data_IF_219307862945
#
_entry.id   IF_219307862945
#
_cell.length_a   1.000
_cell.length_b   1.000
_cell.length_c   1.000
_cell.angle_alpha   90.00
_cell.angle_beta   90.00
_cell.angle_gamma   90.00
#
_symmetry.space_group_name_H-M   'P 1'
#
loop_
_entity.id
_entity.type
_entity.pdbx_description
1 polymer ?
#
# COMPACT_ATOMS: atom_id res chain seq x y z
N UNK A 1 -14.32 -6.94 -26.50
CA UNK A 1 -15.88 -6.72 -25.70
C UNK A 1 -16.78 -7.01 -26.75
N UNK A 2 -17.46 -7.48 -26.97
CA UNK A 2 -18.30 -7.47 -27.94
C UNK A 2 -19.73 -6.80 -28.14
N UNK A 3 -20.54 -6.42 -28.43
CA UNK A 3 -21.62 -5.23 -28.78
C UNK A 3 -22.34 -6.19 -28.40
N UNK A 4 -23.36 -6.01 -27.39
CA UNK A 4 -24.19 -6.66 -26.73
C UNK A 4 -24.45 -7.22 -25.24
N UNK A 5 -23.40 -7.75 -24.76
CA UNK A 5 -22.94 -7.82 -23.20
C UNK A 5 -24.38 -6.99 -22.63
N UNK A 6 -25.50 -8.25 -21.76
CA UNK A 6 -26.39 -7.07 -21.12
C UNK A 6 -25.79 -7.21 -19.65
N UNK A 7 -26.37 -6.47 -18.30
CA UNK A 7 -26.55 -6.77 -17.21
C UNK A 7 -26.47 -8.21 -16.88
N UNK A 8 -25.54 -8.60 -15.82
CA UNK A 8 -25.79 -10.19 -15.25
C UNK A 8 -25.55 -11.12 -16.11
N UNK A 9 -25.38 -10.58 -17.21
CA UNK A 9 -24.13 -11.41 -18.26
C UNK A 9 -22.79 -11.96 -17.34
N UNK A 10 -22.67 -13.17 -17.93
CA UNK A 10 -21.04 -13.86 -17.52
C UNK A 10 -20.19 -13.88 -18.87
N UNK A 11 -19.39 -12.91 -19.19
CA UNK A 11 -18.39 -13.40 -19.57
C UNK A 11 -16.95 -13.98 -19.87
N UNK A 12 -16.72 -15.05 -19.75
CA UNK A 12 -15.31 -15.62 -19.54
C UNK A 12 -14.10 -15.48 -21.04
N UNK A 13 -13.10 -14.70 -20.41
CA UNK A 13 -12.01 -14.13 -20.73
C UNK A 13 -10.69 -15.02 -20.52
N UNK A 14 -10.37 -16.06 -22.25
CA UNK A 14 -8.97 -16.86 -21.50
C UNK A 14 -7.84 -15.95 -21.87
N UNK A 15 -6.93 -15.84 -21.64
CA UNK A 15 -5.57 -15.17 -22.02
C UNK A 15 -4.48 -16.03 -21.75
N UNK A 16 -3.59 -16.01 -22.63
CA UNK A 16 -2.54 -16.92 -22.37
C UNK A 16 -1.45 -16.17 -22.91
N UNK A 17 -0.49 -15.81 -22.28
CA UNK A 17 0.31 -15.02 -22.65
C UNK A 17 2.18 -15.87 -21.89
N UNK A 18 3.99 -15.15 -22.40
CA UNK A 18 4.50 -15.56 -21.74
C UNK A 18 5.32 -13.79 -21.06
N UNK A 19 5.65 -14.03 -19.99
CA UNK A 19 6.17 -12.66 -19.62
C UNK A 19 7.67 -13.11 -19.66
N UNK A 20 8.32 -12.31 -20.00
CA UNK A 20 9.69 -11.85 -20.07
C UNK A 20 10.56 -11.44 -18.76
N UNK A 21 10.72 -11.84 -17.74
CA UNK A 21 10.82 -10.90 -16.29
C UNK A 21 12.88 -10.61 -16.72
N UNK A 22 12.44 -9.10 -16.89
CA UNK A 22 13.89 -8.85 -16.73
C UNK A 22 14.81 -8.82 -15.48
N UNK A 23 15.56 -8.78 -15.73
CA UNK A 23 17.21 -8.38 -14.74
C UNK A 23 17.55 -7.45 -14.21
N UNK A 24 16.43 -7.21 -13.32
CA UNK A 24 16.79 -5.47 -12.90
C UNK A 24 16.07 -5.62 -11.26
N UNK A 25 16.95 -5.31 -10.39
CA UNK A 25 16.53 -4.53 -9.01
C UNK A 25 15.06 -4.08 -9.34
N UNK A 26 13.73 -4.28 -8.93
CA UNK A 26 12.95 -3.33 -9.03
C UNK A 26 11.53 -4.91 -8.90
N UNK A 27 9.95 -3.99 -8.43
CA UNK A 27 9.09 -4.36 -7.90
C UNK A 27 8.83 -5.69 -9.00
N UNK A 28 8.84 -5.25 -10.08
CA UNK A 28 8.54 -6.67 -11.37
C UNK A 28 10.59 -6.66 -12.25
N UNK A 29 11.38 -7.42 -11.82
CA UNK A 29 12.27 -8.19 -12.22
C UNK A 29 12.98 -9.28 -11.43
N UNK A 30 13.71 -9.74 -11.80
CA UNK A 30 14.61 -10.87 -11.39
C UNK A 30 16.10 -10.26 -11.53
N UNK A 31 16.57 -10.34 -9.85
CA UNK A 31 17.80 -9.64 -9.36
C UNK A 31 18.40 -10.85 -8.26
N UNK A 32 19.53 -11.14 -8.27
CA UNK A 32 20.14 -12.06 -7.03
C UNK A 32 19.54 -12.71 -6.75
N UNK A 33 18.56 -13.96 -7.57
CA UNK A 33 17.92 -14.80 -7.28
C UNK A 33 16.62 -14.89 -6.06
N UNK A 34 16.23 -13.60 -6.41
CA UNK A 34 14.95 -13.39 -6.39
C UNK A 34 13.91 -12.85 -7.40
N UNK A 35 12.93 -13.16 -7.49
CA UNK A 35 12.41 -12.59 -8.82
C UNK A 35 11.00 -11.99 -8.28
N UNK A 36 10.66 -10.93 -8.27
CA UNK A 36 9.78 -10.01 -7.54
C UNK A 36 8.44 -10.18 -9.15
N UNK A 37 7.38 -10.21 -8.66
CA UNK A 37 6.47 -10.07 -9.89
C UNK A 37 4.98 -9.15 -9.39
N UNK A 38 5.42 -8.25 -8.93
CA UNK A 38 4.52 -6.69 -9.08
C UNK A 38 4.19 -6.70 -10.10
N UNK A 39 2.53 -6.43 -10.03
CA UNK A 39 2.05 -5.91 -11.72
C UNK A 39 2.21 -6.82 -12.80
N UNK A 40 2.13 -8.08 -12.58
CA UNK A 40 2.62 -8.88 -13.30
C UNK A 40 1.29 -9.28 -14.02
N UNK A 41 0.12 -9.68 -13.44
CA UNK A 41 -1.00 -9.82 -13.52
C UNK A 41 -1.65 -9.04 -14.40
N UNK A 42 -2.76 -9.61 -15.15
CA UNK A 42 -4.00 -8.52 -16.21
C UNK A 42 -4.95 -8.63 -14.70
N UNK A 43 -5.34 -7.32 -14.51
CA UNK A 43 -6.46 -7.11 -14.60
C UNK A 43 -7.33 -6.51 -15.22
N UNK A 44 -9.02 -6.21 -14.79
CA UNK A 44 -9.79 -5.54 -15.76
C UNK A 44 -9.32 -3.40 -15.31
N UNK A 45 -9.51 -3.21 -16.34
CA UNK A 45 -9.98 -1.64 -16.55
C UNK A 45 -11.08 -1.30 -15.58
N UNK A 46 -11.02 -0.38 -14.83
CA UNK A 46 -12.42 0.02 -14.24
C UNK A 46 -13.35 0.76 -14.95
N UNK A 47 -14.41 0.43 -14.67
CA UNK A 47 -15.48 1.39 -15.42
C UNK A 47 -16.26 2.14 -14.61
N UNK A 48 -16.26 3.17 -14.86
CA UNK A 48 -17.02 4.46 -14.49
C UNK A 48 -17.53 5.37 -15.45
N UNK A 49 -18.67 6.20 -15.03
CA UNK A 49 -18.84 7.61 -15.66
C UNK A 49 -19.28 6.71 -17.66
N UNK A 50 -19.81 5.77 -17.82
CA UNK A 50 -20.35 5.12 -19.28
C UNK A 50 -18.95 4.35 -19.84
N UNK A 51 -17.65 4.67 -19.22
CA UNK A 51 -16.56 4.20 -20.35
C UNK A 51 -15.34 3.35 -19.37
N UNK A 52 -14.74 2.88 -19.79
CA UNK A 52 -13.20 1.99 -19.69
C UNK A 52 -12.34 3.52 -19.12
N UNK A 53 -11.78 3.14 -17.76
CA UNK A 53 -10.87 3.80 -17.09
C UNK A 53 -9.20 3.62 -18.35
N UNK A 54 -8.87 4.16 -19.04
CA UNK A 54 -7.42 4.06 -19.48
C UNK A 54 -6.14 5.08 -19.41
N UNK A 55 -5.97 5.11 -18.10
CA UNK A 55 -4.79 6.54 -17.85
C UNK A 55 -3.08 5.87 -18.30
N UNK A 56 -2.48 6.92 -18.87
CA UNK A 56 -1.44 7.14 -19.34
C UNK A 56 -0.61 6.43 -17.98
N UNK A 57 0.53 5.57 -18.80
CA UNK A 57 1.43 5.27 -17.58
C UNK A 57 2.15 6.61 -16.90
N UNK A 58 1.91 7.18 -15.82
CA UNK A 58 2.59 7.65 -15.17
C UNK A 58 4.52 7.32 -14.51
N UNK A 59 5.83 7.59 -14.96
CA UNK A 59 6.70 6.90 -13.94
C UNK A 59 6.94 7.64 -12.51
N UNK A 60 6.23 7.97 -12.05
CA UNK A 60 5.77 8.07 -10.62
C UNK A 60 4.89 7.68 -9.92
N UNK A 61 4.83 7.33 -8.71
CA UNK A 61 3.64 6.99 -8.01
C UNK A 61 3.34 5.84 -8.35
N UNK A 62 1.75 4.92 -8.19
CA UNK A 62 1.58 4.12 -8.05
C UNK A 62 0.25 4.10 -9.36
N UNK A 63 0.31 4.57 -10.93
CA UNK A 63 -0.92 4.29 -11.21
C UNK A 63 -1.51 3.63 -12.11
N UNK A 64 -1.89 2.43 -11.15
CA UNK A 64 -2.75 1.06 -11.10
C UNK A 64 -3.78 1.44 -10.49
N UNK A 65 -4.93 1.84 -11.10
CA UNK A 65 -6.36 1.72 -10.31
C UNK A 65 -7.12 0.66 -10.99
N UNK A 66 -7.86 -0.25 -9.92
CA UNK A 66 -7.98 -1.34 -9.76
C UNK A 66 -9.49 -1.50 -9.00
N UNK A 67 -10.52 -2.23 -8.92
CA UNK A 67 -11.55 -2.50 -8.39
C UNK A 67 -10.83 -3.51 -7.11
N UNK A 68 -11.67 -4.01 -6.48
CA UNK A 68 -11.27 -5.42 -5.52
C UNK A 68 -12.05 -6.62 -6.53
N UNK A 69 -11.54 -7.53 -6.66
CA UNK A 69 -11.80 -8.78 -7.02
C UNK A 69 -11.33 -10.12 -6.62
N UNK A 70 -12.03 -11.14 -6.97
CA UNK A 70 -11.54 -12.78 -6.02
C UNK A 70 -10.48 -13.02 -7.24
N UNK A 71 -9.37 -13.84 -6.46
CA UNK A 71 -8.21 -14.10 -7.02
C UNK A 71 -8.24 -15.86 -6.44
N UNK A 72 -7.63 -16.42 -7.52
CA UNK A 72 -7.43 -18.05 -7.81
C UNK A 72 -6.32 -17.94 -8.49
N UNK A 73 -5.09 -18.18 -7.83
CA UNK A 73 -3.64 -17.94 -8.37
C UNK A 73 -2.86 -19.27 -8.01
N UNK A 74 -2.64 -20.09 -9.42
CA UNK A 74 -1.64 -21.93 -9.12
C UNK A 74 -0.15 -21.15 -9.80
N UNK A 75 0.73 -21.45 -8.76
CA UNK A 75 2.48 -21.20 -9.35
C UNK A 75 2.84 -22.63 -9.22
N UNK A 76 3.34 -23.07 -10.22
CA UNK A 76 4.41 -23.99 -9.88
C UNK A 76 5.55 -23.84 -10.12
N UNK A 77 6.78 -23.73 -9.58
CA UNK A 77 8.29 -23.85 -9.45
C UNK A 77 9.21 -25.19 -9.38
N UNK A 78 10.20 -25.10 -9.29
CA UNK A 78 11.35 -25.87 -9.14
C UNK A 78 10.85 -26.22 -7.67
N UNK A 79 11.54 -27.34 -7.03
CA UNK A 79 11.10 -27.51 -5.69
C UNK A 79 12.46 -27.65 -4.97
N UNK A 80 12.31 -26.50 -4.40
CA UNK A 80 13.11 -25.83 -3.48
C UNK A 80 13.10 -24.31 -3.49
N UNK A 81 12.10 -24.06 -4.26
CA UNK A 81 12.16 -22.34 -4.14
C UNK A 81 10.71 -21.95 -3.19
N UNK A 82 10.69 -20.97 -2.75
CA UNK A 82 9.37 -20.69 -1.90
C UNK A 82 8.80 -19.20 -2.71
N UNK A 83 7.70 -19.10 -2.67
CA UNK A 83 6.28 -18.56 -2.74
C UNK A 83 5.93 -18.07 -2.07
N UNK A 84 6.01 -16.50 -1.93
CA UNK A 84 5.41 -15.63 -1.11
C UNK A 84 4.41 -14.56 -2.00
N UNK A 85 3.21 -14.13 -1.57
CA UNK A 85 2.39 -14.24 -2.25
C UNK A 85 1.42 -13.09 -1.44
N UNK A 86 0.19 -12.32 -2.00
CA UNK A 86 -1.09 -12.12 -1.67
C UNK A 86 -1.58 -12.98 -1.20
N UNK A 87 -1.98 -12.88 -0.01
CA UNK A 87 -2.37 -14.67 1.07
C UNK A 87 -1.12 -15.77 1.24
N UNK A 88 -1.64 -16.62 1.84
CA UNK A 88 -0.94 -17.04 2.27
C UNK A 88 -1.51 -18.91 1.39
N UNK A 89 -0.12 -19.69 0.90
CA UNK A 89 -0.40 -20.46 -0.05
C UNK A 89 -1.23 -22.06 0.58
N UNK A 90 -1.56 -22.90 -0.06
CA UNK A 90 -1.43 -24.17 0.38
C UNK A 90 0.02 -24.52 -1.11
N UNK A 91 0.86 -25.54 -0.34
CA UNK A 91 1.68 -26.17 -1.20
C UNK A 91 1.61 -27.66 -1.20
N UNK A 92 1.79 -28.26 -2.19
CA UNK A 92 2.26 -29.73 -3.01
C UNK A 92 2.99 -30.03 -3.85
N UNK A 93 4.38 -30.61 -3.10
CA UNK A 93 5.54 -31.31 -4.02
C UNK A 93 5.61 -32.57 -4.58
N UNK A 94 5.18 -32.61 -6.01
CA UNK A 94 5.41 -34.01 -6.82
C UNK A 94 6.52 -33.91 -7.83
N UNK A 95 7.22 -34.65 -8.58
CA UNK A 95 7.92 -34.60 -9.60
C UNK A 95 8.96 -33.27 -10.02
N UNK A 96 9.62 -33.18 -8.53
CA UNK A 96 10.57 -32.22 -8.80
C UNK A 96 10.02 -31.00 -8.93
N UNK A 97 8.59 -30.49 -8.56
CA UNK A 97 8.13 -29.09 -8.59
C UNK A 97 7.60 -29.23 -7.26
N UNK A 98 7.41 -28.08 -6.49
CA UNK A 98 6.60 -27.30 -6.00
C UNK A 98 4.93 -26.66 -6.34
N UNK A 99 4.00 -26.75 -6.43
CA UNK A 99 2.77 -25.85 -6.79
C UNK A 99 2.46 -24.95 -5.65
N UNK A 100 2.18 -23.71 -5.65
CA UNK A 100 1.80 -23.09 -4.85
C UNK A 100 -0.05 -22.65 -5.09
N UNK A 101 -0.80 -22.87 -4.20
CA UNK A 101 -2.12 -22.66 -4.33
C UNK A 101 -2.84 -21.54 -3.62
N UNK A 102 -3.01 -20.05 -3.80
CA UNK A 102 -3.24 -19.23 -3.34
C UNK A 102 -5.00 -18.86 -3.88
N UNK A 103 -5.60 -18.72 -2.73
CA UNK A 103 -7.47 -17.78 -2.53
C UNK A 103 -7.12 -17.00 -1.72
N UNK A 104 -7.33 -15.32 -2.48
CA UNK A 104 -7.17 -14.17 -2.20
C UNK A 104 -8.37 -13.21 -2.57
N UNK A 105 -9.51 -13.53 -2.01
CA UNK A 105 -10.63 -12.53 -2.09
C UNK A 105 -10.55 -11.20 -1.98
N UNK A 106 -11.38 -10.21 -2.48
CA UNK A 106 -11.86 -9.23 -2.40
C UNK A 106 -10.10 -8.43 -2.51
N UNK A 107 -9.68 -8.52 -3.18
CA UNK A 107 -7.95 -7.96 -3.25
C UNK A 107 -8.35 -6.98 -5.02
N UNK A 108 -7.38 -5.96 -4.61
CA UNK A 108 -7.37 -4.99 -5.37
C UNK A 108 -6.12 -5.53 -7.14
N UNK A 109 -5.21 -6.12 -6.02
CA UNK A 109 -4.21 -6.70 -7.10
C UNK A 109 -3.41 -8.19 -6.47
N UNK A 110 -2.86 -8.70 -7.19
CA UNK A 110 -1.80 -10.16 -6.54
C UNK A 110 -0.29 -9.80 -6.87
N UNK A 111 0.34 -9.87 -6.25
CA UNK A 111 1.67 -9.86 -6.11
C UNK A 111 2.20 -11.27 -5.77
N UNK A 112 3.49 -11.56 -6.16
CA UNK A 112 3.97 -13.11 -6.01
C UNK A 112 5.52 -12.40 -6.15
N UNK A 113 6.43 -13.16 -4.97
CA UNK A 113 8.01 -13.10 -4.97
C UNK A 113 8.20 -14.63 -5.19
N UNK A 114 9.22 -14.88 -5.72
CA UNK A 114 9.85 -16.38 -5.86
C UNK A 114 11.40 -16.28 -5.12
N UNK A 115 12.26 -17.16 -4.80
CA UNK A 115 13.57 -17.24 -4.68
C UNK A 115 13.23 -18.88 -3.61
N UNK A 116 14.96 -19.42 -3.91
CA UNK A 116 15.20 -20.73 -3.42
C UNK A 116 16.22 -20.16 -2.31
N UNK A 117 16.27 -19.37 -1.93
CA UNK A 117 17.16 -18.55 -0.90
C UNK A 117 16.19 -17.55 0.50
N UNK A 118 15.13 -18.02 0.61
CA UNK A 118 14.53 -17.49 1.69
C UNK A 118 14.18 -18.10 2.47
N UNK A 119 15.02 -17.64 4.00
CA UNK A 119 14.46 -17.95 5.62
C UNK A 119 13.19 -17.50 5.20
N UNK A 120 12.10 -18.15 6.91
CA UNK A 120 10.97 -17.86 6.77
C UNK A 120 10.50 -17.71 7.99
N UNK A 121 9.78 -16.76 8.67
CA UNK A 121 9.95 -16.21 10.18
C UNK A 121 7.54 -16.03 9.73
N UNK A 122 7.16 -16.91 10.81
CA UNK A 122 5.97 -16.96 10.98
C UNK A 122 5.49 -16.58 12.59
N UNK A 123 3.95 -16.03 12.55
CA UNK A 123 3.67 -16.28 14.01
C UNK A 123 1.91 -15.32 13.19
N UNK A 124 1.32 -16.10 14.63
CA UNK A 124 0.00 -15.59 14.27
C UNK A 124 -0.31 -14.19 15.60
N UNK A 125 -1.16 -13.21 15.19
CA UNK A 125 -1.08 -11.77 15.76
C UNK A 125 -2.75 -11.61 15.27
N UNK A 126 -3.76 -11.91 16.17
CA UNK A 126 -5.16 -11.87 16.43
C UNK A 126 -5.97 -12.19 15.55
N UNK A 127 -5.71 -13.25 15.68
CA UNK A 127 -6.34 -14.59 14.20
C UNK A 127 -5.67 -14.35 12.77
N UNK A 128 -4.64 -13.70 12.63
CA UNK A 128 -4.70 -12.96 11.19
C UNK A 128 -2.33 -13.89 11.27
N UNK A 129 -2.56 -14.57 10.56
CA UNK A 129 -1.01 -15.27 10.20
C UNK A 129 -0.27 -14.23 9.11
N UNK A 130 0.74 -13.71 9.90
CA UNK A 130 1.59 -13.00 9.97
C UNK A 130 3.00 -13.87 9.31
N UNK A 131 3.63 -13.86 8.05
CA UNK A 131 4.62 -14.12 7.44
C UNK A 131 5.74 -13.36 7.14
N UNK A 132 6.80 -13.63 7.50
CA UNK A 132 7.94 -12.80 6.63
C UNK A 132 9.01 -13.85 5.77
N UNK A 133 9.44 -12.95 5.17
CA UNK A 133 10.62 -13.87 3.68
C UNK A 133 11.69 -13.12 3.54
N UNK A 134 12.73 -13.39 4.02
CA UNK A 134 14.24 -12.41 4.30
C UNK A 134 15.10 -13.68 3.29
N UNK A 135 16.40 -13.29 2.93
CA UNK A 135 17.44 -13.98 2.51
C UNK A 135 18.26 -14.36 4.13
N UNK A 136 17.88 -13.56 5.00
CA UNK A 136 18.38 -14.34 6.13
C UNK A 136 17.60 -14.43 7.52
N UNK A 137 18.14 -15.61 8.16
CA UNK A 137 16.81 -15.77 9.14
C UNK A 137 16.73 -14.85 10.27
N UNK A 138 17.70 -13.81 10.09
CA UNK A 138 17.24 -12.93 11.78
C UNK A 138 16.49 -11.49 10.71
N UNK A 139 16.81 -11.03 9.81
CA UNK A 139 16.06 -9.95 8.67
C UNK A 139 14.69 -10.60 8.98
N UNK A 140 14.24 -11.92 8.80
CA UNK A 140 12.79 -12.72 8.33
C UNK A 140 12.31 -12.32 9.86
N UNK A 141 12.71 -12.64 10.80
CA UNK A 141 12.42 -12.10 12.44
C UNK A 141 12.01 -10.78 12.97
N UNK A 142 12.85 -9.83 12.49
CA UNK A 142 13.05 -8.45 12.57
C UNK A 142 11.71 -7.70 11.30
N UNK A 143 11.26 -8.12 10.03
CA UNK A 143 10.48 -8.12 9.36
C UNK A 143 9.43 -8.48 10.56
N UNK A 144 8.91 -9.72 10.75
CA UNK A 144 7.98 -10.50 11.26
C UNK A 144 7.39 -9.35 12.34
N UNK A 145 8.32 -9.15 13.21
CA UNK A 145 7.80 -8.42 14.62
C UNK A 145 7.33 -6.96 14.37
N UNK A 146 7.79 -6.41 13.15
CA UNK A 146 7.71 -4.76 12.77
C UNK A 146 6.33 -4.77 12.25
N UNK A 147 5.98 -5.73 11.70
CA UNK A 147 4.65 -5.95 10.85
C UNK A 147 3.63 -6.50 11.31
N UNK A 148 3.95 -7.15 12.91
CA UNK A 148 2.67 -7.95 13.38
C UNK A 148 2.44 -6.70 14.06
N UNK A 149 3.34 -5.90 14.49
CA UNK A 149 3.14 -4.37 15.55
C UNK A 149 2.55 -3.21 14.47
N UNK A 150 2.29 -3.18 13.93
CA UNK A 150 2.06 -2.49 13.14
C UNK A 150 0.59 -2.90 12.60
N UNK A 151 0.18 -4.32 12.32
CA UNK A 151 -0.94 -4.78 11.92
C UNK A 151 -1.40 -4.56 13.75
N UNK A 152 -1.30 -4.72 14.32
CA UNK A 152 -1.95 -4.49 15.76
C UNK A 152 -2.41 -3.31 16.22
N UNK A 153 -1.58 -2.27 15.82
CA UNK A 153 -1.49 -0.90 15.91
C UNK A 153 -3.04 -0.42 15.26
N UNK A 154 -2.93 -0.74 14.21
CA UNK A 154 -3.96 -0.18 13.09
C UNK A 154 -4.92 -0.91 13.10
N UNK A 155 -4.98 -2.40 13.01
CA UNK A 155 -6.56 -2.88 13.75
C UNK A 155 -7.21 -2.08 15.24
N UNK A 156 -6.16 -2.03 16.02
CA UNK A 156 -7.20 -1.16 17.33
C UNK A 156 -7.71 0.08 16.52
N UNK A 157 -6.79 0.78 16.31
CA UNK A 157 -7.07 2.21 15.67
C UNK A 157 -8.10 2.54 14.42
N UNK A 158 -8.33 1.39 13.76
CA UNK A 158 -8.95 1.65 12.56
C UNK A 158 -10.35 0.82 12.11
N UNK A 159 -9.87 0.07 12.89
CA UNK A 159 -10.94 -1.48 12.50
C UNK A 159 -9.67 -2.76 12.59
N UNK A 160 -11.19 -3.58 12.30
CA UNK A 160 -10.15 -5.20 12.31
C UNK A 160 -9.46 -5.41 10.95
N UNK A 161 -7.97 -5.96 10.78
CA UNK A 161 -7.68 -6.21 9.48
C UNK A 161 -8.68 -7.32 8.64
N UNK A 162 -9.05 -7.38 7.58
CA UNK A 162 -10.27 -8.17 7.09
C UNK A 162 -9.51 -10.15 6.17
N UNK A 163 -8.03 -9.50 6.54
CA UNK A 163 -7.69 -10.46 5.19
C UNK A 163 -6.95 -12.33 6.64
N UNK A 164 -6.86 -13.20 6.00
CA UNK A 164 -6.38 -14.54 7.45
C UNK A 164 -5.35 -14.18 7.12
N UNK A 165 -4.19 -14.18 6.60
CA UNK A 165 -3.11 -13.39 6.38
C UNK A 165 -2.34 -12.24 6.24
N UNK A 166 -1.07 -12.15 6.75
CA UNK A 166 -0.11 -10.78 5.44
C UNK A 166 1.10 -11.20 5.83
N UNK A 167 1.92 -11.10 4.10
CA UNK A 167 2.79 -11.31 4.06
C UNK A 167 4.39 -10.17 3.79
N UNK A 168 5.06 -10.28 4.41
CA UNK A 168 6.22 -9.48 4.49
C UNK A 168 7.62 -9.98 3.16
N UNK A 169 8.09 -9.09 2.35
CA UNK A 169 8.93 -9.71 1.42
C UNK A 169 10.16 -9.18 1.21
N UNK A 170 11.36 -9.33 1.65
CA UNK A 170 12.60 -8.90 1.15
C UNK A 170 12.88 -8.87 -0.55
N UNK A 171 12.63 -8.28 -1.27
CA UNK A 171 12.98 -7.99 -2.71
C UNK A 171 14.11 -6.79 -2.79
N UNK A 172 15.19 -7.15 -3.62
CA UNK A 172 16.10 -5.77 -4.37
C UNK A 172 15.27 -4.69 -5.10
N UNK A 173 15.04 -3.94 -4.23
CA UNK A 173 14.42 -2.85 -4.66
C UNK A 173 14.88 -1.28 -3.91
N UNK A 174 15.06 0.01 -4.69
CA UNK A 174 15.36 1.06 -4.55
C UNK A 174 14.34 1.95 -3.79
N UNK A 175 13.24 1.39 -3.88
CA UNK A 175 12.29 2.83 -3.85
C UNK A 175 11.39 2.56 -2.20
N UNK A 176 12.44 1.78 -1.22
CA UNK A 176 11.40 1.40 0.28
C UNK A 176 10.56 -0.08 -0.03
N UNK A 177 9.55 0.40 -0.03
CA UNK A 177 8.63 -0.63 0.15
C UNK A 177 7.24 -0.38 -1.01
N UNK A 178 6.12 -1.46 -0.97
CA UNK A 178 5.14 -1.72 -2.49
C UNK A 178 4.65 -2.51 -1.65
N UNK A 179 3.09 -1.85 -0.87
CA UNK A 179 2.12 -2.03 -0.46
C UNK A 179 0.97 -3.28 -1.07
N UNK A 180 1.38 -4.16 -1.77
CA UNK A 180 0.14 -4.98 -2.43
C UNK A 180 -0.74 -5.58 -1.33
N UNK A 181 -1.83 -5.53 -1.76
CA UNK A 181 -2.93 -6.47 -0.82
C UNK A 181 -2.59 -7.63 -0.29
N UNK A 182 -2.46 -7.72 1.30
CA UNK A 182 -1.86 -8.57 1.89
C UNK A 182 -0.65 -9.31 2.13
N UNK A 183 0.13 -8.01 1.12
CA UNK A 183 1.51 -8.56 1.08
C UNK A 183 1.97 -7.05 1.21
N UNK A 184 3.43 -7.16 1.97
CA UNK A 184 4.21 -5.91 1.23
C UNK A 184 5.78 -6.37 0.91
N UNK A 185 6.55 -5.80 -0.41
CA UNK A 185 7.86 -6.24 -0.70
C UNK A 185 8.38 -5.13 -0.01
N UNK A 186 9.60 -5.68 1.29
CA UNK A 186 10.26 -4.53 1.36
C UNK A 186 12.39 -4.97 0.86
N UNK A 187 12.49 -3.19 0.84
CA UNK A 187 13.78 -3.24 0.00
C UNK A 187 14.75 -3.91 0.90
N UNK A 188 16.11 -4.57 0.04
CA UNK A 188 17.03 -5.63 1.13
C UNK A 188 17.85 -4.12 2.04
N UNK A 189 18.25 -3.03 1.06
CA UNK A 189 19.06 -2.05 1.53
C UNK A 189 18.58 -1.67 3.08
N UNK A 190 17.11 -1.14 3.31
CA UNK A 190 16.78 -1.18 4.83
C UNK A 190 16.55 -2.45 5.40
N UNK A 191 16.45 -3.17 4.96
CA UNK A 191 16.68 -4.85 6.14
C UNK A 191 18.45 -4.77 5.89
N UNK A 192 19.46 -4.38 5.56
CA UNK A 192 20.68 -3.78 5.88
C UNK A 192 20.90 -2.91 7.27
N UNK A 193 20.39 -1.68 6.52
CA UNK A 193 20.38 -0.85 7.64
C UNK A 193 19.61 -1.27 9.11
N UNK A 194 18.40 -1.75 9.21
CA UNK A 194 17.92 -1.94 10.29
C UNK A 194 17.14 -1.14 11.17
N UNK A 195 16.84 -1.01 12.18
CA UNK A 195 16.27 0.19 13.19
C UNK A 195 15.03 0.82 12.58
N UNK A 196 15.29 2.20 13.04
CA UNK A 196 14.00 3.24 12.44
C UNK A 196 14.12 3.35 11.32
N UNK A 197 14.40 3.03 9.74
CA UNK A 197 13.97 3.51 8.90
C UNK A 197 13.40 2.10 8.35
N UNK A 198 13.81 0.62 8.65
CA UNK A 198 13.04 -0.47 8.13
C UNK A 198 11.70 -0.31 9.19
N UNK A 199 11.90 0.12 10.09
CA UNK A 199 10.67 0.13 11.32
C UNK A 199 9.63 0.69 10.91
N UNK A 200 9.95 2.47 10.28
CA UNK A 200 8.92 3.10 9.77
C UNK A 200 8.61 2.82 8.39
N UNK A 201 9.15 2.19 7.38
CA UNK A 201 8.72 1.50 6.01
C UNK A 201 8.24 0.85 6.21
N UNK A 202 8.00 -0.52 6.95
CA UNK A 202 7.36 -1.36 7.38
C UNK A 202 5.77 -0.94 7.78
N UNK A 203 5.60 -0.15 8.81
CA UNK A 203 4.85 0.52 9.45
C UNK A 203 3.89 1.44 8.50
N UNK A 204 4.62 1.81 7.12
CA UNK A 204 4.09 2.65 6.30
C UNK A 204 2.97 1.75 5.40
N UNK A 205 3.90 0.57 4.70
CA UNK A 205 3.43 -0.36 3.78
C UNK A 205 1.95 -1.40 4.45
N UNK A 206 2.32 -1.52 6.14
CA UNK A 206 1.02 -1.98 6.41
C UNK A 206 0.02 -0.92 6.36
N UNK A 207 0.04 0.09 6.92
CA UNK A 207 -1.11 1.02 7.10
C UNK A 207 -1.80 1.00 5.27
N UNK A 208 -1.00 0.93 4.48
CA UNK A 208 -1.54 0.67 2.81
C UNK A 208 -2.76 -0.67 3.09
N UNK A 209 -2.46 -2.09 4.00
CA UNK A 209 -3.93 -2.24 4.30
C UNK A 209 -4.72 -1.74 4.50
N UNK A 210 -5.30 -0.67 5.07
CA UNK A 210 -6.58 0.09 5.12
C UNK A 210 -6.69 1.08 4.32
N UNK A 211 -5.41 2.12 3.76
CA UNK A 211 -5.57 2.89 2.57
C UNK A 211 -4.84 2.53 1.54
N UNK A 212 -5.70 1.73 0.71
CA UNK A 212 -5.49 1.57 -0.65
C UNK A 212 -5.85 -0.25 -0.60
N UNK A 213 -5.67 -1.40 0.25
CA UNK A 213 -5.60 -2.62 -0.52
C UNK A 213 -7.95 -2.84 0.48
N UNK A 214 -7.82 -1.98 0.87
CA UNK A 214 -9.70 -2.46 1.85
C UNK A 214 -10.51 -0.89 1.15
N UNK A 215 -9.54 0.28 1.87
CA UNK A 215 -10.30 2.01 1.21
C UNK A 215 -9.32 2.27 -0.16
N UNK A 216 -9.78 1.52 -0.94
CA UNK A 216 -9.37 2.15 -2.73
C UNK A 216 -9.75 3.99 -2.31
N UNK A 217 -8.77 4.71 -3.59
CA UNK A 217 -8.67 5.92 -3.92
C UNK A 217 -8.51 5.57 -5.34
N UNK A 218 -8.22 6.99 -6.16
CA UNK A 218 -7.61 6.85 -7.48
C UNK A 218 -6.05 7.29 -7.17
N UNK A 219 -5.50 6.76 -7.27
CA UNK A 219 -3.79 6.66 -7.61
C UNK A 219 -3.44 7.86 -8.47
N UNK A 220 -4.12 8.08 -9.30
CA UNK A 220 -3.19 8.68 -10.58
C UNK A 220 -3.86 10.33 -10.04
N UNK A 221 -4.79 10.51 -9.74
CA UNK A 221 -5.23 11.93 -9.71
C UNK A 221 -5.57 12.51 -8.13
N UNK A 222 -5.68 11.16 -6.81
CA UNK A 222 -5.91 11.84 -5.35
C UNK A 222 -4.88 10.34 -4.97
N UNK A 223 -3.63 10.89 -5.29
CA UNK A 223 -2.53 9.90 -4.44
C UNK A 223 -2.49 10.15 -2.89
N UNK A 224 -2.88 11.75 -2.71
CA UNK A 224 -2.64 11.83 -1.37
C UNK A 224 -3.72 11.05 -0.35
N UNK A 225 -5.04 10.30 -0.48
CA UNK A 225 -5.64 9.74 0.16
C UNK A 225 -5.01 8.16 0.20
N UNK A 226 -3.79 7.63 -0.24
CA UNK A 226 -3.50 6.46 -0.13
C UNK A 226 -2.27 6.22 0.51
N UNK A 227 -1.07 7.40 0.09
CA UNK A 227 0.16 7.63 0.81
C UNK A 227 -0.09 8.71 1.62
N UNK A 228 -0.33 9.79 1.73
CA UNK A 228 -0.64 10.81 3.08
C UNK A 228 -1.14 10.66 3.82
N UNK A 229 -2.07 9.52 3.86
CA UNK A 229 -2.73 8.31 5.19
C UNK A 229 -2.21 7.46 5.67
N UNK A 230 -0.94 6.99 4.56
CA UNK A 230 -0.22 5.83 5.03
C UNK A 230 0.69 6.36 5.86
N UNK A 231 1.18 7.71 5.60
CA UNK A 231 2.25 8.38 6.02
C UNK A 231 1.70 8.74 7.31
N UNK A 232 0.99 9.51 7.75
CA UNK A 232 -0.03 9.37 8.86
C UNK A 232 -0.15 8.62 9.82
N UNK A 233 -0.35 7.30 9.27
CA UNK A 233 -0.79 5.86 10.13
C UNK A 233 0.67 5.71 10.58
N UNK A 234 1.81 5.60 10.09
CA UNK A 234 2.95 5.44 10.60
C UNK A 234 3.51 6.51 11.83
N UNK A 235 3.09 7.20 11.67
CA UNK A 235 3.10 8.59 12.49
C UNK A 235 2.40 7.93 13.92
N UNK A 236 1.27 7.57 13.86
CA UNK A 236 0.29 7.18 15.04
C UNK A 236 0.98 5.97 15.59
N UNK A 237 1.17 5.05 14.60
CA UNK A 237 2.75 3.54 15.34
C UNK A 237 3.20 4.19 15.45
N UNK A 238 4.20 5.26 15.38
CA UNK A 238 5.42 5.60 16.43
C UNK A 238 4.89 6.12 17.61
N UNK A 239 4.12 7.15 17.89
CA UNK A 239 3.47 7.20 19.00
C UNK A 239 3.19 6.31 20.18
N UNK A 240 2.37 5.19 19.22
CA UNK A 240 2.23 4.35 20.36
C UNK A 240 3.07 3.20 20.51
N UNK A 241 4.48 3.29 19.52
CA UNK A 241 5.25 2.43 20.34
C UNK A 241 6.38 2.47 20.58
N UNK A 242 6.79 4.53 20.78
CA UNK A 242 7.92 4.86 21.36
C UNK A 242 7.30 5.92 21.89
N UNK A 243 6.16 6.82 21.90
CA UNK A 243 5.57 7.72 22.80
C UNK A 243 5.39 8.95 21.68
N UNK A 244 4.81 10.03 22.50
CA UNK A 244 5.02 11.12 21.75
C UNK A 244 5.59 11.93 20.91
N UNK A 245 6.92 11.91 22.09
CA UNK A 245 7.99 12.63 21.44
C UNK A 245 8.42 12.54 20.33
N UNK A 246 8.56 10.84 20.19
CA UNK A 246 9.06 10.09 19.11
C UNK A 246 8.33 10.45 17.62
N UNK A 247 7.02 10.54 17.43
CA UNK A 247 6.41 11.05 16.86
C UNK A 247 6.41 12.67 16.32
N UNK A 248 6.60 13.70 17.62
CA UNK A 248 6.92 15.34 17.44
C UNK A 248 8.61 15.21 16.77
N UNK A 249 9.47 14.47 17.11
CA UNK A 249 10.50 14.42 16.48
C UNK A 249 10.54 13.92 14.94
N UNK A 250 10.07 13.19 14.67
CA UNK A 250 9.43 13.07 13.42
C UNK A 250 8.91 13.84 12.29
N UNK A 251 7.66 14.48 12.85
CA UNK A 251 7.03 15.27 12.54
C UNK A 251 8.01 16.59 12.13
N UNK A 252 8.64 17.24 13.06
CA UNK A 252 9.60 18.35 13.01
C UNK A 252 10.62 18.31 12.20
N UNK A 253 11.38 16.93 12.21
CA UNK A 253 12.19 16.72 10.75
C UNK A 253 11.79 16.64 9.60
N UNK A 254 10.65 15.69 9.31
CA UNK A 254 10.76 15.67 7.92
C UNK A 254 9.74 16.47 7.48
N UNK A 255 7.68 16.72 7.84
CA UNK A 255 6.85 16.95 7.88
C UNK A 255 6.96 18.72 7.62
N UNK A 256 7.82 19.08 8.66
CA UNK A 256 7.99 20.44 8.47
C UNK A 256 9.13 21.02 7.92
N UNK A 257 9.95 20.21 7.60
CA UNK A 257 11.24 20.24 6.79
C UNK A 257 10.12 20.59 5.33
N UNK A 258 9.79 19.30 5.28
CA UNK A 258 8.95 19.18 3.78
C UNK A 258 8.12 20.33 3.32
N UNK A 259 7.49 21.16 4.23
CA UNK A 259 6.31 22.38 4.36
C UNK A 259 7.00 24.05 3.49
N UNK A 260 8.50 23.32 4.37
CA UNK A 260 9.49 25.02 3.63
C UNK A 260 10.56 24.63 2.63
N UNK A 261 10.26 23.49 1.74
CA UNK A 261 10.87 23.52 0.39
C UNK A 261 9.70 23.78 -0.78
N UNK A 262 10.77 24.76 -1.44
CA UNK A 262 9.88 25.34 -2.52
C UNK A 262 9.77 24.43 -3.79
N UNK A 263 8.54 24.49 -4.26
CA UNK A 263 8.33 23.25 -5.12
C UNK A 263 7.47 24.26 -6.23
N UNK A 264 7.71 23.59 -7.59
CA UNK A 264 6.85 24.43 -8.97
C UNK A 264 5.23 24.65 -8.39
N UNK A 265 4.64 25.40 -9.19
CA UNK A 265 3.27 25.64 -9.13
C UNK A 265 2.86 25.00 -9.42
N UNK A 266 1.70 24.81 -9.05
CA UNK A 266 0.69 23.58 -9.62
C UNK A 266 1.04 22.37 -9.05
N UNK A 267 2.25 21.96 -8.82
CA UNK A 267 2.55 20.48 -7.30
C UNK A 267 2.57 20.80 -5.91
N UNK A 268 1.35 19.99 -6.11
CA UNK A 268 0.83 19.90 -5.12
C UNK A 268 0.32 18.50 -4.15
N UNK A 269 0.11 18.43 -3.12
CA UNK A 269 -0.42 16.82 -2.49
C UNK A 269 -1.39 16.50 -3.22
N UNK A 270 -2.70 17.10 -3.93
CA UNK A 270 -3.74 17.18 -4.89
C UNK A 270 -3.69 16.86 -5.74
N UNK A 271 -2.36 17.23 -6.35
CA UNK A 271 -2.19 17.40 -8.02
C UNK A 271 -2.30 15.94 -8.46
N UNK A 272 -2.44 15.78 -9.69
CA UNK A 272 -2.26 13.91 -9.82
C UNK A 272 -0.95 14.30 -10.94
N UNK A 273 -0.56 12.19 -10.87
CA UNK A 273 0.83 12.26 -10.91
C UNK A 273 1.80 13.14 -12.12
N UNK A 274 0.78 13.28 -13.27
CA UNK A 274 1.90 13.90 -14.09
C UNK A 274 2.64 15.17 -13.89
N UNK A 275 2.18 15.67 -12.62
CA UNK A 275 2.46 16.62 -12.51
C UNK A 275 4.09 16.38 -11.39
N UNK A 276 3.83 15.66 -11.24
CA UNK A 276 5.65 15.23 -10.48
C UNK A 276 6.55 15.07 -11.73
N UNK A 277 8.18 15.56 -11.23
CA UNK A 277 8.94 15.88 -12.41
C UNK A 277 9.76 14.39 -11.75
N UNK A 278 10.38 14.08 -10.26
CA UNK A 278 10.40 12.90 -9.78
C UNK A 278 9.91 12.05 -8.53
N UNK A 279 10.27 10.54 -8.73
CA UNK A 279 9.53 10.12 -7.28
C UNK A 279 9.92 10.93 -5.78
N UNK A 280 11.23 11.57 -5.75
CA UNK A 280 11.48 12.45 -5.08
C UNK A 280 10.76 13.75 -4.15
N UNK A 281 10.19 14.38 -5.64
CA UNK A 281 9.44 15.85 -5.41
C UNK A 281 7.71 14.95 -5.15
N UNK A 282 7.38 13.65 -5.56
CA UNK A 282 6.44 13.42 -5.35
C UNK A 282 6.10 12.93 -3.80
N UNK A 283 7.25 12.11 -3.36
CA UNK A 283 7.29 11.50 -1.85
C UNK A 283 7.34 12.81 -1.23
N UNK A 284 8.42 14.01 -0.72
CA UNK A 284 7.84 15.29 -0.52
C UNK A 284 6.58 16.22 -0.55
N UNK A 285 6.25 15.66 -1.37
CA UNK A 285 4.87 16.68 -1.12
C UNK A 285 3.60 15.88 -1.13
N UNK A 286 3.16 14.75 -1.69
CA UNK A 286 2.41 13.83 -1.51
C UNK A 286 2.21 13.07 -0.01
N UNK A 287 3.33 12.47 -0.06
CA UNK A 287 3.49 12.06 1.43
C UNK A 287 3.89 13.02 2.78
N UNK A 288 4.81 13.75 2.82
CA UNK A 288 5.09 14.48 3.72
C UNK A 288 4.09 15.77 3.58
N UNK A 289 3.46 16.48 2.81
CA UNK A 289 2.73 17.58 3.18
C UNK A 289 1.53 17.22 3.51
N UNK A 290 1.45 15.55 2.34
CA UNK A 290 0.14 15.85 2.76
C UNK A 290 -0.43 14.97 3.86
N UNK A 291 0.80 14.51 4.47
CA UNK A 291 0.50 13.55 5.64
C UNK A 291 0.16 14.92 7.41
N UNK A 292 1.28 16.09 6.64
CA UNK A 292 1.30 17.28 7.49
C UNK A 292 -0.27 18.14 7.52
N UNK A 293 -0.85 17.94 6.73
CA UNK A 293 -2.26 17.87 6.24
C UNK A 293 -3.35 17.15 7.65
N UNK A 294 -2.83 15.68 7.73
CA UNK A 294 -4.19 15.15 8.41
C UNK A 294 -3.55 15.37 9.68
N UNK A 295 -1.91 15.37 10.21
CA UNK A 295 -1.70 16.19 11.72
C UNK A 295 -2.34 17.24 11.75
N UNK A 296 -2.55 18.04 10.88
CA UNK A 296 -3.01 19.40 11.17
C UNK A 296 -4.82 18.90 11.45
N UNK A 297 -5.34 18.37 10.83
CA UNK A 297 -7.01 17.86 11.22
C UNK A 297 -7.18 16.87 12.61
N UNK A 298 -5.65 16.49 13.05
CA UNK A 298 -5.86 15.88 14.16
C UNK A 298 -5.90 16.73 15.29
N UNK A 299 -4.67 17.73 15.49
CA UNK A 299 -4.90 18.43 15.93
C UNK A 299 -6.18 19.63 16.16
N UNK A 300 -6.72 19.59 15.47
CA UNK A 300 -8.15 20.26 15.15
C UNK A 300 -8.97 19.66 15.90
N UNK A 301 -8.99 18.28 15.94
CA UNK A 301 -10.17 17.79 15.97
C UNK A 301 -9.61 17.36 17.40
N UNK A 302 -8.54 17.47 18.75
CA UNK A 302 -8.01 17.14 19.67
C UNK A 302 -7.85 15.83 19.88
N UNK A 303 -7.36 14.99 19.04
CA UNK A 303 -7.15 13.58 18.81
C UNK A 303 -8.27 12.57 18.31
N UNK A 304 -9.21 13.39 17.62
CA UNK A 304 -10.84 12.66 17.65
C UNK A 304 -10.18 12.53 15.67
N UNK A 305 -9.47 12.12 15.24
CA UNK A 305 -9.54 11.92 13.90
C UNK A 305 -9.56 10.08 13.89
N UNK A 306 -9.21 9.82 14.62
CA UNK A 306 -9.07 7.97 15.11
C UNK A 306 -10.88 7.91 14.56
N UNK A 307 -11.67 8.50 15.20
CA UNK A 307 -12.92 8.22 15.07
C UNK A 307 -13.58 8.37 13.32
N UNK A 308 -12.82 9.31 13.07
CA UNK A 308 -13.72 10.00 11.45
C UNK A 308 -12.67 8.62 10.51
N UNK A 309 -11.74 8.39 11.05
CA UNK A 309 -10.71 6.71 10.17
C UNK A 309 -11.55 5.79 9.86
N UNK A 310 -11.82 5.40 11.51
CA UNK A 310 -12.74 4.35 11.79
C UNK A 310 -14.24 4.19 10.49
N UNK A 311 -14.67 5.29 10.79
CA UNK A 311 -16.12 5.69 10.22
C UNK A 311 -15.58 5.30 8.40
N UNK A 312 -14.59 5.96 8.03
CA UNK A 312 -14.12 6.29 6.42
C UNK A 312 -13.70 4.72 6.18
N UNK A 313 -13.19 3.92 7.01
CA UNK A 313 -12.52 2.62 6.65
C UNK A 313 -14.06 1.85 6.69
N UNK A 314 -15.09 2.10 7.62
CA UNK A 314 -16.18 1.12 7.35
C UNK A 314 -17.24 1.35 6.30
N UNK A 315 -17.13 3.03 5.87
CA UNK A 315 -18.10 3.58 4.77
C UNK A 315 -17.48 3.13 3.40
N UNK A 316 -16.21 2.42 3.26
CA UNK A 316 -15.90 2.65 1.91
C UNK A 316 -15.02 1.31 1.69
N UNK A 317 -14.98 0.29 2.19
CA UNK A 317 -14.46 -0.88 2.49
C UNK A 317 -14.91 -1.71 1.29
N UNK A 318 -13.74 -2.58 0.46
CA UNK A 318 -14.00 -3.02 -0.58
C UNK A 318 -14.33 -1.87 -1.74
N UNK A 319 -14.68 -0.86 -1.18
CA UNK A 319 -14.75 0.26 -2.78
C UNK A 319 -13.83 1.40 -2.78
N UNK A 320 -14.07 2.52 -3.25
CA UNK A 320 -13.67 3.25 -3.59
C UNK A 320 -13.77 4.47 -3.39
N UNK A 321 -13.25 5.80 -2.58
CA UNK A 321 -13.51 6.78 -1.78
C UNK A 321 -13.53 8.30 -3.25
N UNK A 322 -14.03 8.60 -3.17
CA UNK A 322 -13.34 9.90 -3.67
C UNK A 322 -13.33 11.25 -2.48
N UNK A 323 -12.67 12.49 -2.98
CA UNK A 323 -12.29 13.56 -2.30
C UNK A 323 -13.35 14.10 -1.53
N UNK A 324 -14.54 13.94 -2.42
CA UNK A 324 -15.78 14.91 -1.81
C UNK A 324 -16.32 13.96 -0.85
N UNK A 325 -16.15 12.44 -1.03
CA UNK A 325 -16.64 11.37 -0.31
C UNK A 325 -16.16 11.50 1.54
N UNK A 326 -14.85 12.41 1.27
CA UNK A 326 -13.99 12.25 2.39
C UNK A 326 -14.07 13.46 3.29
N UNK A 327 -14.37 14.89 2.42
CA UNK A 327 -14.89 15.86 2.60
C UNK A 327 -16.23 16.10 3.48
N UNK A 328 -16.83 15.39 2.59
CA UNK A 328 -18.05 15.20 2.88
C UNK A 328 -18.67 14.16 4.49
N UNK A 329 -17.97 13.02 4.71
CA UNK A 329 -18.18 12.39 5.82
C UNK A 329 -16.93 12.46 7.16
N UNK A 330 -15.75 13.72 6.51
CA UNK A 330 -15.07 14.07 7.95
C UNK A 330 -16.25 15.39 8.19
N UNK A 331 -17.10 16.24 7.68
CA UNK A 331 -18.45 17.03 8.10
C UNK A 331 -19.62 16.34 8.86
N UNK A 332 -19.51 15.20 8.52
CA UNK A 332 -20.84 14.30 8.78
C UNK A 332 -20.26 13.70 10.49
N UNK A 333 -18.98 12.90 10.56
CA UNK A 333 -18.83 12.15 11.44
C UNK A 333 -17.87 13.62 12.35
N UNK A 334 -17.57 14.51 12.30
CA UNK A 334 -16.92 15.71 13.03
C UNK A 334 -17.81 17.13 13.68
N UNK A 335 -18.91 17.27 12.89
CA UNK A 335 -19.96 18.43 12.84
C UNK A 335 -19.44 19.80 12.55
N UNK A 336 -18.14 19.83 11.73
CA UNK A 336 -17.22 21.12 11.34
C UNK A 336 -17.02 20.93 9.85
N UNK A 337 -17.30 21.63 9.41
CA UNK A 337 -16.53 22.40 7.94
C UNK A 337 -15.07 22.56 8.10
N UNK A 338 -14.52 21.31 7.42
CA UNK A 338 -12.73 21.38 7.46
C UNK A 338 -12.32 21.21 6.08
N UNK A 339 -13.58 21.66 4.98
CA UNK A 339 -12.90 21.81 3.82
C UNK A 339 -12.04 22.92 3.52
N UNK A 340 -11.89 24.14 4.00
CA UNK A 340 -11.20 25.45 4.08
C UNK A 340 -9.35 24.66 4.48
N UNK A 341 -8.99 24.05 5.63
CA UNK A 341 -8.24 23.58 5.64
C UNK A 341 -7.32 22.28 4.57
N UNK A 342 -8.28 21.41 4.33
CA UNK A 342 -7.81 19.92 3.21
C UNK A 342 -7.52 21.49 2.27
N UNK A 343 -8.21 22.02 1.18
CA UNK A 343 -8.00 22.96 0.69
C UNK A 343 -6.48 23.87 0.69
N UNK A 344 -6.66 24.36 1.88
CA UNK A 344 -5.25 25.16 2.10
C UNK A 344 -3.83 23.99 1.96
N UNK A 345 -4.16 22.75 2.06
CA UNK A 345 -3.11 21.79 1.67
C UNK A 345 -2.47 21.16 0.31
N UNK A 346 -4.44 21.04 -0.13
CA UNK A 346 -4.35 20.18 -1.04
C UNK A 346 -3.39 21.06 -2.39
N UNK A 347 -4.50 21.87 -2.29
CA UNK A 347 -4.77 22.93 -3.72
C UNK A 347 -3.34 23.94 -3.42
N UNK A 348 -3.00 24.24 -2.65
CA UNK A 348 -1.85 25.32 -2.10
C UNK A 348 -0.95 24.67 -2.40
N UNK A 349 0.36 25.67 -2.94
CA UNK A 349 1.79 25.02 -3.56
C UNK A 349 2.56 26.13 -2.61
N UNK A 350 2.00 26.70 -1.71
CA UNK A 350 2.79 27.80 -0.97
C UNK A 350 1.82 27.56 0.60
N UNK A 351 2.39 27.19 1.83
CA UNK A 351 1.36 26.93 2.91
C UNK A 351 1.99 28.40 3.46
N UNK A 352 1.22 29.65 3.88
CA UNK A 352 1.83 30.43 4.54
C UNK A 352 1.84 30.17 6.20
#
# INVERSE_FOLDING_TARGET
ITDGWQAEEWIEITLTYTVQIPHMAYRFGEDSGIWALGNAFAIPAVWEEGAWRTDEYAPVGDPFLSDCMNWTVSVSVSKGFLCAGSGYPTAETADGRTRYDFVSPAMRDFALVVSDRFHTAQAEQDGVLVSAYATDASRARELLDYGKQALACFSARYGAYPYQSYTLCEINFPMGGMEYPAMAMIAADLLDAGGESLETVVAHEVAHQWWYAVVGSDPVNQAWQDEALSQFSMLEYLEDRHGLARREEYEQRELESALRVTVPRGVTPGAPLDRFSSMSEYALVVYDRGAAMFCALDRMLDGGLDDFLRAYYERYAFGRATREGFESLLAETTGEDLTPLIRDYLDTYILN
#
